data_IF_813096809409
#
_entry.id   IF_813096809409
#
_cell.length_a   1.000
_cell.length_b   1.000
_cell.length_c   1.000
_cell.angle_alpha   90.00
_cell.angle_beta   90.00
_cell.angle_gamma   90.00
#
_symmetry.space_group_name_H-M   'P 1'
#
loop_
_entity.id
_entity.type
_entity.pdbx_description
1 polymer ?
#
# COMPACT_ATOMS: atom_id res chain seq x y z
N UNK A 1 -11.33 35.78 -26.26
CA UNK A 1 -11.71 33.97 -25.41
C UNK A 1 -11.65 32.92 -25.97
N UNK A 2 -10.46 32.25 -24.78
CA UNK A 2 -10.13 31.14 -25.33
C UNK A 2 -11.06 30.13 -24.19
N UNK A 3 -11.90 29.29 -24.74
CA UNK A 3 -12.88 28.92 -23.64
C UNK A 3 -12.27 27.41 -22.91
N UNK A 4 -11.65 28.13 -21.75
CA UNK A 4 -11.15 26.40 -20.61
C UNK A 4 -11.93 25.32 -20.48
N UNK A 5 -11.81 24.22 -21.24
CA UNK A 5 -12.24 23.39 -20.82
C UNK A 5 -11.15 21.98 -20.24
N UNK A 6 -10.10 22.59 -19.06
CA UNK A 6 -9.45 21.60 -18.33
C UNK A 6 -10.00 21.80 -17.13
N UNK A 7 -11.31 20.11 -16.99
CA UNK A 7 -12.04 20.03 -15.87
C UNK A 7 -12.53 18.79 -15.59
N UNK A 8 -12.60 17.57 -17.02
CA UNK A 8 -13.15 16.39 -16.92
C UNK A 8 -11.81 15.51 -16.84
N UNK A 9 -12.02 14.21 -16.48
CA UNK A 9 -10.78 13.66 -16.16
C UNK A 9 -10.95 12.44 -17.39
N UNK A 10 -10.08 12.25 -17.95
CA UNK A 10 -10.04 11.58 -19.15
C UNK A 10 -10.72 10.14 -19.10
N UNK A 11 -11.30 9.91 -20.68
CA UNK A 11 -12.44 8.97 -20.30
C UNK A 11 -11.37 7.76 -20.19
N UNK A 12 -10.07 7.85 -20.44
CA UNK A 12 -9.02 6.77 -20.77
C UNK A 12 -8.54 6.18 -19.44
N UNK A 13 -8.71 7.47 -17.78
CA UNK A 13 -8.16 6.79 -16.19
C UNK A 13 -9.21 6.61 -15.88
N UNK A 14 -10.85 7.44 -16.26
CA UNK A 14 -11.88 6.65 -15.76
C UNK A 14 -12.44 5.27 -15.94
N UNK A 15 -11.91 4.96 -17.40
CA UNK A 15 -12.59 3.66 -17.40
C UNK A 15 -11.65 2.79 -16.76
N UNK A 16 -9.93 2.79 -16.79
CA UNK A 16 -9.22 2.29 -16.41
C UNK A 16 -9.25 2.36 -14.73
N UNK A 17 -9.81 3.49 -14.02
CA UNK A 17 -10.24 3.41 -12.55
C UNK A 17 -11.39 2.54 -12.01
N UNK A 18 -12.76 2.41 -13.24
CA UNK A 18 -13.82 1.62 -13.11
C UNK A 18 -13.32 0.19 -13.10
N UNK A 19 -12.37 -0.15 -14.19
CA UNK A 19 -11.61 -1.66 -14.09
C UNK A 19 -10.67 -1.98 -12.98
N UNK A 20 -10.12 -1.18 -12.05
CA UNK A 20 -9.07 -1.71 -11.01
C UNK A 20 -9.84 -0.94 -9.55
N UNK A 21 -10.74 -0.43 -9.60
CA UNK A 21 -11.59 0.17 -8.43
C UNK A 21 -12.59 -0.60 -8.17
N UNK A 22 -13.67 -0.52 -6.70
CA UNK A 22 -14.82 -0.41 -6.92
C UNK A 22 -15.65 0.50 -6.54
N UNK A 23 -14.97 1.68 -7.05
CA UNK A 23 -15.46 2.91 -7.24
C UNK A 23 -16.86 3.25 -8.18
N UNK A 24 -17.71 3.63 -7.85
CA UNK A 24 -18.56 4.46 -9.18
C UNK A 24 -18.09 5.63 -9.80
N UNK A 25 -18.12 5.75 -10.97
CA UNK A 25 -17.97 7.29 -11.90
C UNK A 25 -18.09 8.42 -11.15
N UNK A 26 -19.69 8.35 -9.96
CA UNK A 26 -19.91 9.89 -9.60
C UNK A 26 -18.69 10.21 -8.38
N UNK A 27 -18.24 8.65 -7.46
CA UNK A 27 -17.40 8.88 -6.92
C UNK A 27 -15.84 9.59 -7.48
N UNK A 28 -15.88 8.71 -8.14
CA UNK A 28 -14.53 8.79 -8.85
C UNK A 28 -14.43 10.32 -9.19
N UNK A 29 -15.60 11.13 -9.84
CA UNK A 29 -15.30 12.13 -10.59
C UNK A 29 -15.76 13.48 -9.16
N UNK A 30 -15.92 13.06 -8.12
CA UNK A 30 -16.42 13.75 -7.22
C UNK A 30 -15.04 13.89 -6.36
N UNK A 31 -14.09 12.49 -6.44
CA UNK A 31 -12.71 12.87 -5.75
C UNK A 31 -11.86 14.22 -6.50
N UNK A 32 -12.04 13.27 -7.98
CA UNK A 32 -11.09 14.14 -8.75
C UNK A 32 -11.32 15.80 -8.88
N UNK A 33 -12.53 16.49 -8.52
CA UNK A 33 -12.41 17.80 -8.49
C UNK A 33 -12.79 18.04 -7.06
N UNK A 34 -12.27 17.26 -6.72
CA UNK A 34 -12.03 17.78 -4.89
C UNK A 34 -10.69 17.53 -5.15
N UNK A 35 -9.76 16.52 -5.03
CA UNK A 35 -8.50 16.70 -5.65
C UNK A 35 -7.65 18.02 -6.52
N UNK A 36 -8.22 18.51 -7.50
CA UNK A 36 -8.08 19.36 -8.13
C UNK A 36 -8.28 20.70 -7.36
N UNK A 37 -8.96 20.69 -6.48
CA UNK A 37 -9.33 21.48 -5.53
C UNK A 37 -8.90 21.94 -4.57
N UNK A 38 -7.77 20.92 -3.97
CA UNK A 38 -6.89 20.82 -2.85
C UNK A 38 -5.93 20.54 -3.26
N UNK A 39 -5.21 20.02 -4.50
CA UNK A 39 -3.95 20.00 -4.91
C UNK A 39 -3.90 20.56 -6.26
N UNK A 40 -3.58 21.71 -6.77
CA UNK A 40 -3.59 22.81 -7.65
C UNK A 40 -2.72 22.38 -8.57
N UNK A 41 -1.83 21.70 -8.02
CA UNK A 41 -0.19 21.14 -9.17
C UNK A 41 -1.00 19.45 -9.57
N UNK A 42 -1.96 19.13 -9.07
CA UNK A 42 -2.70 17.68 -9.98
C UNK A 42 -1.37 17.06 -9.49
N UNK A 43 -0.59 16.60 -8.42
CA UNK A 43 0.08 15.93 -7.85
C UNK A 43 0.08 16.04 -6.65
N UNK A 44 0.34 14.56 -5.74
CA UNK A 44 0.42 15.23 -4.23
C UNK A 44 1.89 14.59 -4.22
N UNK A 45 2.52 15.41 -3.24
CA UNK A 45 4.19 15.03 -2.88
C UNK A 45 3.86 14.17 -1.64
N UNK A 46 5.12 13.70 -1.63
CA UNK A 46 5.21 12.28 -0.52
C UNK A 46 4.91 13.16 1.06
N UNK A 47 4.93 14.69 1.08
CA UNK A 47 4.77 15.50 2.44
C UNK A 47 3.35 15.29 2.57
N UNK A 48 2.49 15.70 1.77
CA UNK A 48 1.19 15.90 1.36
C UNK A 48 0.72 14.35 2.06
N UNK A 49 1.03 13.85 0.98
CA UNK A 49 0.83 11.53 1.42
C UNK A 49 0.67 11.69 3.13
N UNK A 50 1.94 12.25 3.49
CA UNK A 50 2.23 11.94 4.92
C UNK A 50 1.31 12.48 5.68
N UNK A 51 0.69 13.91 5.30
CA UNK A 51 0.01 14.54 6.42
C UNK A 51 -1.60 14.10 6.19
N UNK A 52 -1.55 13.72 5.46
CA UNK A 52 -2.87 13.07 4.74
C UNK A 52 -3.21 11.69 5.87
N UNK A 53 -1.95 10.50 5.42
CA UNK A 53 -2.01 9.08 5.99
C UNK A 53 -1.89 9.78 7.50
N UNK A 54 -1.34 10.30 8.22
CA UNK A 54 -1.80 11.15 9.88
C UNK A 54 -2.94 11.54 10.34
N UNK A 55 -3.52 11.80 9.75
CA UNK A 55 -4.79 12.39 9.99
C UNK A 55 -5.80 10.88 10.03
N UNK A 56 -5.62 10.19 9.25
CA UNK A 56 -6.32 8.51 8.78
C UNK A 56 -6.19 7.90 10.12
N UNK A 57 -4.26 7.67 10.77
CA UNK A 57 -4.28 6.77 11.85
C UNK A 57 -3.36 7.64 12.93
N UNK A 58 -4.29 8.39 13.74
CA UNK A 58 -3.66 9.69 14.50
C UNK A 58 -2.55 9.12 15.60
N UNK A 59 -3.05 7.38 16.08
CA UNK A 59 -3.00 6.98 17.00
C UNK A 59 -1.31 6.14 16.80
N UNK A 60 -0.78 6.05 15.79
CA UNK A 60 0.11 5.03 15.02
C UNK A 60 1.14 5.72 14.54
N UNK A 61 2.77 4.94 14.85
CA UNK A 61 3.60 5.86 14.24
C UNK A 61 3.69 5.60 12.86
N UNK A 62 2.75 5.86 11.57
CA UNK A 62 2.69 5.71 10.47
C UNK A 62 3.43 6.53 9.71
N UNK A 63 4.29 7.07 10.44
CA UNK A 63 5.76 8.00 9.17
C UNK A 63 6.69 7.42 8.78
N UNK A 64 6.91 5.88 9.20
CA UNK A 64 8.24 5.44 8.15
C UNK A 64 6.91 4.40 7.03
N UNK A 65 5.58 3.69 7.87
CA UNK A 65 5.03 2.71 6.78
C UNK A 65 4.61 3.87 5.48
N UNK A 66 3.98 5.05 5.80
CA UNK A 66 3.72 5.65 4.40
C UNK A 66 4.49 6.33 3.84
N UNK A 67 6.00 6.24 3.93
CA UNK A 67 6.94 6.39 3.01
C UNK A 67 7.01 5.42 1.93
N UNK A 68 7.50 3.89 2.47
CA UNK A 68 6.77 3.07 2.02
C UNK A 68 5.68 2.58 1.11
N UNK A 69 4.41 3.15 1.75
CA UNK A 69 3.07 3.04 1.10
C UNK A 69 3.19 3.91 0.17
N UNK A 70 3.67 5.45 -0.05
CA UNK A 70 3.73 6.25 -1.03
C UNK A 70 4.57 5.60 -2.39
N UNK A 71 5.78 5.05 -2.10
CA UNK A 71 6.76 4.45 -2.77
C UNK A 71 6.17 3.53 -3.80
N UNK A 72 5.30 2.48 -3.32
CA UNK A 72 4.35 1.33 -4.00
C UNK A 72 3.72 1.97 -4.45
N UNK A 73 2.93 3.25 -4.64
CA UNK A 73 2.04 4.12 -5.08
C UNK A 73 2.53 4.52 -6.26
N UNK A 74 3.69 5.56 -6.08
CA UNK A 74 4.85 6.05 -7.46
C UNK A 74 5.65 5.05 -8.26
N UNK A 75 4.37 4.67 -8.92
CA UNK A 75 4.99 3.81 -10.03
C UNK A 75 6.10 3.88 -10.89
N UNK A 76 5.74 5.41 -11.40
CA UNK A 76 6.67 5.85 -12.33
C UNK A 76 7.71 6.72 -11.60
N UNK A 77 7.81 6.52 -10.17
CA UNK A 77 8.69 7.12 -9.43
C UNK A 77 9.67 8.78 -10.03
N UNK A 78 8.56 9.27 -10.12
CA UNK A 78 8.60 10.71 -9.90
C UNK A 78 8.24 11.76 -9.09
N UNK A 79 8.47 10.98 -7.80
CA UNK A 79 8.51 11.88 -6.42
C UNK A 79 7.02 12.59 -5.96
N UNK A 80 6.24 12.38 -6.85
CA UNK A 80 4.88 12.60 -6.71
C UNK A 80 3.54 11.44 -6.68
N UNK A 81 2.31 11.15 -6.47
CA UNK A 81 1.30 10.71 -7.01
C UNK A 81 0.38 11.19 -7.75
N UNK A 82 0.45 10.94 -8.91
CA UNK A 82 -1.11 11.45 -9.63
C UNK A 82 -2.15 10.97 -9.64
N UNK A 83 -3.64 11.41 -9.66
CA UNK A 83 -4.64 11.10 -9.47
C UNK A 83 -4.74 9.21 -9.21
N UNK A 84 -4.50 8.65 -10.35
CA UNK A 84 -5.04 7.72 -10.72
C UNK A 84 -4.02 7.13 -9.72
N UNK A 85 -2.65 7.50 -9.05
CA UNK A 85 -2.46 6.46 -8.60
C UNK A 85 -2.91 6.80 -6.89
N UNK A 86 -3.17 7.78 -6.74
CA UNK A 86 -3.96 8.25 -5.10
C UNK A 86 -4.89 7.41 -5.18
N UNK A 87 -5.74 7.34 -6.15
CA UNK A 87 -7.29 6.42 -6.07
C UNK A 87 -7.14 5.04 -5.96
N UNK A 88 -5.95 4.24 -6.68
CA UNK A 88 -5.39 3.00 -6.50
C UNK A 88 -4.61 2.92 -4.83
N UNK A 89 -4.45 4.17 -4.30
CA UNK A 89 -3.52 3.90 -2.97
C UNK A 89 -5.23 3.89 -2.49
N UNK A 90 -5.79 4.67 -2.28
CA UNK A 90 -6.85 4.83 -1.30
C UNK A 90 -8.22 3.39 -1.57
N UNK A 91 -8.03 2.93 -2.86
CA UNK A 91 -8.71 1.27 -3.23
C UNK A 91 -8.05 0.58 -2.15
N UNK A 92 -6.54 0.06 -2.44
CA UNK A 92 -5.96 -0.71 -1.72
C UNK A 92 -6.32 -0.76 -0.07
N UNK A 93 -5.66 0.17 0.27
CA UNK A 93 -5.78 0.92 1.54
C UNK A 93 -7.26 0.29 2.04
N UNK A 94 -8.11 0.61 1.34
CA UNK A 94 -9.61 0.22 1.86
C UNK A 94 -10.37 -1.18 1.97
N UNK A 95 -11.00 -1.21 3.08
CA UNK A 95 -11.47 -2.58 3.67
C UNK A 95 -12.44 -3.29 2.72
N UNK A 96 -11.62 -4.24 2.19
CA UNK A 96 -12.40 -5.13 1.04
C UNK A 96 -11.66 -6.74 0.98
N UNK A 97 -12.44 -7.72 0.54
CA UNK A 97 -11.44 -8.75 -0.32
C UNK A 97 -10.17 -8.56 -0.66
N UNK A 98 -9.37 -9.49 -0.17
CA UNK A 98 -8.10 -9.72 -0.94
C UNK A 98 -8.28 -9.96 -2.42
N UNK A 99 -7.70 -9.93 -3.51
CA UNK A 99 -8.02 -10.35 -4.27
C UNK A 99 -6.49 -9.97 -4.93
N UNK A 100 -6.31 -10.94 -6.01
CA UNK A 100 -4.58 -10.83 -6.87
C UNK A 100 -3.82 -9.59 -7.07
N UNK A 101 -4.86 -8.51 -7.30
CA UNK A 101 -4.40 -7.06 -7.56
C UNK A 101 -3.70 -6.60 -6.42
N UNK A 102 -4.69 -6.46 -5.07
CA UNK A 102 -4.03 -6.43 -3.52
C UNK A 102 -2.76 -7.24 -3.51
N UNK A 103 -2.48 -8.19 -3.86
CA UNK A 103 -1.15 -9.44 -3.69
C UNK A 103 -0.01 -8.41 -4.60
N UNK A 104 -0.31 -8.04 -5.89
CA UNK A 104 0.61 -7.66 -6.87
C UNK A 104 0.95 -6.18 -6.63
N UNK A 105 0.12 -5.59 -5.63
CA UNK A 105 0.57 -4.11 -4.91
C UNK A 105 1.47 -4.96 -3.90
N UNK A 106 1.11 -5.52 -2.80
CA UNK A 106 1.60 -5.87 -1.71
C UNK A 106 3.50 -6.38 -2.22
N UNK A 107 3.55 -6.99 -3.42
CA UNK A 107 4.78 -7.42 -3.92
C UNK A 107 5.45 -6.12 -4.06
N UNK A 108 4.89 -4.80 -4.63
CA UNK A 108 5.54 -3.91 -4.73
C UNK A 108 5.56 -2.92 -3.53
N UNK A 109 5.33 -3.03 -2.37
CA UNK A 109 5.24 -2.57 -1.37
C UNK A 109 6.48 -3.50 -0.52
N UNK A 110 6.95 -4.76 -0.77
CA UNK A 110 7.95 -5.33 -0.35
C UNK A 110 8.78 -5.37 -0.99
N UNK A 111 9.25 -5.01 -2.21
CA UNK A 111 9.87 -5.24 -3.19
C UNK A 111 10.39 -3.18 -3.18
N UNK A 112 11.53 -2.92 -2.48
CA UNK A 112 12.17 -2.00 -1.63
C UNK A 112 12.57 -1.21 -3.25
N UNK A 113 13.69 -1.83 -3.80
CA UNK A 113 14.82 -1.41 -4.61
C UNK A 113 14.18 -1.68 -5.77
N UNK A 114 12.65 -1.97 -6.04
CA UNK A 114 12.16 -2.42 -7.39
C UNK A 114 12.66 -2.96 -8.55
N UNK A 115 13.87 -4.12 -7.96
CA UNK A 115 14.75 -5.18 -8.57
C UNK A 115 13.61 -6.31 -9.18
N UNK A 116 12.15 -6.61 -8.90
CA UNK A 116 11.51 -7.63 -9.46
C UNK A 116 11.64 -9.04 -8.30
N UNK A 117 12.39 -8.55 -6.99
CA UNK A 117 12.72 -9.62 -6.14
C UNK A 117 12.35 -9.12 -5.06
N UNK A 118 11.70 -10.17 -4.05
CA UNK A 118 11.85 -9.76 -2.70
C UNK A 118 12.88 -10.61 -1.72
N UNK A 119 13.95 -10.00 -0.96
CA UNK A 119 14.73 -10.38 -0.47
C UNK A 119 14.33 -9.97 1.30
N UNK A 120 15.22 -11.29 2.20
CA UNK A 120 14.48 -11.74 3.38
C UNK A 120 14.71 -9.92 4.35
N UNK A 121 15.85 -9.11 3.85
CA UNK A 121 16.20 -7.55 4.80
C UNK A 121 14.72 -7.20 4.41
N UNK A 122 14.26 -6.69 2.92
CA UNK A 122 13.31 -6.13 2.69
C UNK A 122 11.86 -6.46 3.38
N UNK A 123 11.79 -8.43 3.52
CA UNK A 123 10.43 -8.14 4.35
C UNK A 123 10.89 -8.14 5.54
N UNK A 124 11.82 -8.01 6.05
CA UNK A 124 12.70 -7.13 7.75
C UNK A 124 12.03 -5.97 7.53
N UNK A 125 12.42 -5.19 6.68
CA UNK A 125 12.28 -3.55 6.61
C UNK A 125 10.67 -3.49 6.66
N UNK A 126 9.63 -3.88 5.66
CA UNK A 126 8.38 -3.99 5.91
C UNK A 126 7.72 -4.57 6.93
N UNK A 127 7.99 -5.36 7.74
CA UNK A 127 7.61 -6.29 8.92
C UNK A 127 7.87 -4.67 9.96
N UNK A 128 8.65 -4.52 9.98
CA UNK A 128 9.38 -3.37 11.03
C UNK A 128 8.51 -2.02 11.07
N UNK A 129 8.32 -1.39 9.67
CA UNK A 129 7.08 -0.58 9.47
C UNK A 129 5.99 -0.87 9.82
N UNK A 130 5.42 -1.89 9.62
CA UNK A 130 3.93 -2.32 10.02
C UNK A 130 3.94 -2.65 11.57
N UNK A 131 5.18 -3.39 12.35
CA UNK A 131 4.88 -3.01 13.33
C UNK A 131 4.79 -2.22 14.46
N UNK A 132 5.32 -1.08 13.44
CA UNK A 132 5.19 0.24 14.54
C UNK A 132 3.96 1.04 14.34
N UNK A 133 2.99 0.90 13.52
CA UNK A 133 2.15 1.24 13.09
C UNK A 133 0.66 0.13 14.25
N UNK A 134 1.31 -0.67 14.78
CA UNK A 134 0.21 -0.91 15.92
C UNK A 134 0.65 -0.74 17.47
N UNK A 135 -0.51 -0.08 17.42
CA UNK A 135 -0.98 0.46 19.28
C UNK A 135 0.07 -0.22 20.07
N UNK A 136 0.97 0.84 21.04
CA UNK A 136 1.86 -0.24 21.81
C UNK A 136 0.62 -1.38 23.01
N UNK A 137 0.07 -0.54 23.07
CA UNK A 137 -1.35 -1.35 23.87
C UNK A 137 -2.15 -2.49 23.64
N UNK A 138 -1.36 -3.14 22.04
CA UNK A 138 -1.94 -3.62 21.03
C UNK A 138 -1.24 -4.73 21.24
N UNK A 139 0.37 -4.51 21.30
CA UNK A 139 1.41 -5.33 21.12
C UNK A 139 1.15 -6.54 21.91
N UNK A 140 0.74 -6.66 23.27
CA UNK A 140 0.69 -8.03 24.06
C UNK A 140 -0.30 -8.82 23.92
N UNK A 141 -1.31 -8.51 22.90
CA UNK A 141 -2.19 -8.96 22.39
C UNK A 141 -1.93 -10.17 21.39
N UNK A 142 -1.06 -9.68 20.71
CA UNK A 142 -0.46 -10.67 19.42
C UNK A 142 0.46 -11.88 19.97
N UNK A 143 0.51 -13.07 19.36
CA UNK A 143 1.03 -13.99 19.52
C UNK A 143 2.27 -14.18 19.74
N UNK A 144 3.01 -15.00 20.68
CA UNK A 144 4.15 -14.78 21.09
C UNK A 144 5.36 -14.58 20.06
N UNK A 145 5.25 -15.85 18.80
CA UNK A 145 5.74 -15.75 17.85
C UNK A 145 5.56 -14.44 16.85
N UNK A 146 4.79 -13.75 17.28
CA UNK A 146 4.53 -12.54 16.61
C UNK A 146 4.64 -11.15 17.34
N UNK A 147 4.74 -11.26 17.84
CA UNK A 147 4.86 -9.80 19.24
C UNK A 147 6.43 -8.73 19.11
N UNK A 148 7.31 -9.25 17.83
CA UNK A 148 8.00 -8.68 17.79
C UNK A 148 8.15 -8.69 16.15
N UNK A 149 8.57 -7.40 15.09
CA UNK A 149 9.06 -7.44 13.87
C UNK A 149 9.52 -8.51 13.84
N UNK A 150 10.70 -8.90 14.12
CA UNK A 150 11.64 -9.90 13.67
C UNK A 150 11.40 -11.06 13.98
N UNK A 151 10.27 -11.83 14.24
CA UNK A 151 9.40 -12.78 14.39
C UNK A 151 8.39 -13.04 13.33
N UNK A 152 8.16 -11.76 13.46
CA UNK A 152 6.88 -11.73 11.83
C UNK A 152 7.75 -11.57 10.93
N UNK A 153 8.35 -11.05 10.65
CA UNK A 153 9.65 -10.88 9.18
C UNK A 153 10.34 -12.95 9.12
N UNK A 154 10.45 -13.19 10.03
CA UNK A 154 10.88 -14.57 10.04
C UNK A 154 9.85 -15.57 9.69
N UNK A 155 9.16 -15.45 10.29
CA UNK A 155 7.93 -16.42 10.28
C UNK A 155 6.90 -16.24 8.82
N UNK A 156 6.90 -14.78 8.05
CA UNK A 156 6.59 -14.88 7.00
C UNK A 156 8.03 -15.41 5.44
N UNK A 157 8.78 -15.19 6.04
CA UNK A 157 10.14 -15.66 5.22
C UNK A 157 9.92 -17.46 5.14
N UNK A 158 9.76 -17.43 6.30
CA UNK A 158 9.30 -19.11 6.41
C UNK A 158 8.68 -19.82 5.33
N UNK A 159 7.52 -19.42 5.17
CA UNK A 159 6.52 -19.20 4.39
C UNK A 159 7.15 -19.28 3.11
N UNK A 160 7.79 -18.76 1.93
CA UNK A 160 8.16 -19.04 0.84
C UNK A 160 9.50 -20.05 0.97
N UNK A 161 9.49 -20.84 2.03
CA UNK A 161 11.16 -21.80 2.14
C UNK A 161 11.80 -21.45 1.42
N UNK A 162 12.48 -20.08 1.81
CA UNK A 162 13.56 -19.56 1.29
C UNK A 162 14.48 -19.58 2.00
N UNK A 163 15.94 -19.99 1.35
CA UNK A 163 17.10 -19.46 2.78
C UNK A 163 17.31 -18.09 2.90
N UNK A 164 18.56 -17.79 3.22
CA UNK A 164 19.23 -16.57 3.90
C UNK A 164 19.24 -15.51 2.77
N UNK A 165 20.04 -16.41 1.56
CA UNK A 165 20.32 -15.32 0.46
C UNK A 165 19.42 -15.17 -0.66
N UNK A 166 17.97 -16.77 -0.50
CA UNK A 166 17.77 -16.41 -1.57
C UNK A 166 16.43 -15.19 -1.89
N UNK A 167 16.07 -15.23 -3.54
CA UNK A 167 14.79 -14.23 -3.77
C UNK A 167 13.25 -14.84 -3.72
N UNK A 168 12.83 -14.19 -3.50
CA UNK A 168 11.49 -14.49 -4.16
C UNK A 168 10.50 -13.43 -5.12
N UNK A 169 10.36 -14.29 -6.04
CA UNK A 169 9.46 -13.32 -7.10
C UNK A 169 7.98 -13.04 -6.64
N UNK A 170 7.81 -12.39 -7.24
CA UNK A 170 6.01 -12.24 -7.61
C UNK A 170 4.78 -12.91 -7.66
N UNK A 171 5.52 -14.01 -8.37
CA UNK A 171 4.41 -15.05 -8.58
C UNK A 171 4.49 -16.05 -7.39
N UNK A 172 6.25 -16.42 -6.96
CA UNK A 172 6.23 -17.08 -5.62
C UNK A 172 5.75 -16.38 -4.43
N UNK A 173 5.31 -15.26 -4.23
CA UNK A 173 5.05 -13.96 -3.36
C UNK A 173 3.36 -14.46 -3.01
N UNK A 174 2.77 -14.29 -4.33
CA UNK A 174 1.42 -14.29 -4.41
C UNK A 174 0.59 -15.74 -3.91
N UNK A 175 1.45 -16.74 -4.83
CA UNK A 175 1.22 -18.05 -4.39
C UNK A 175 1.77 -18.45 -3.08
N UNK A 176 2.52 -17.79 -2.22
CA UNK A 176 2.46 -18.17 -0.75
C UNK A 176 1.87 -17.57 0.25
N UNK A 177 1.52 -16.15 -0.69
CA UNK A 177 0.34 -15.54 0.39
C UNK A 177 -0.96 -16.33 -0.09
N UNK A 178 -1.58 -16.52 -0.76
CA UNK A 178 -2.49 -17.55 -1.22
C UNK A 178 -2.74 -18.63 -0.36
N UNK A 179 -1.89 -19.27 -0.54
CA UNK A 179 -1.52 -20.70 0.13
C UNK A 179 -1.39 -21.16 1.46
N UNK A 180 -1.36 -19.37 2.02
CA UNK A 180 -1.23 -19.10 3.52
C UNK A 180 -1.71 -17.86 4.37
N UNK A 181 -3.35 -18.18 4.88
CA UNK A 181 -4.10 -17.04 4.93
C UNK A 181 -3.13 -16.54 6.58
N UNK A 182 -2.13 -17.17 7.74
CA UNK A 182 -1.41 -16.51 7.92
C UNK A 182 -0.08 -15.41 7.89
N UNK A 183 -0.32 -15.94 6.34
CA UNK A 183 1.08 -14.89 5.85
C UNK A 183 0.16 -13.62 5.18
N UNK A 184 -1.00 -14.01 4.56
CA UNK A 184 -1.89 -13.08 4.29
C UNK A 184 -1.99 -11.61 5.25
N UNK A 185 -2.37 -12.02 6.92
CA UNK A 185 -2.52 -11.48 8.18
C UNK A 185 -1.31 -11.01 8.78
N UNK A 186 0.22 -10.87 8.31
CA UNK A 186 1.14 -10.78 8.97
C UNK A 186 1.30 -9.69 7.82
N UNK A 187 1.15 -9.64 6.31
CA UNK A 187 1.28 -8.52 5.54
C UNK A 187 0.24 -7.45 5.41
N UNK A 188 -1.09 -7.66 5.97
CA UNK A 188 -2.18 -6.55 6.23
C UNK A 188 -2.36 -5.97 7.87
N UNK A 189 -1.79 -4.81 7.87
CA UNK A 189 -2.70 -3.68 8.68
C UNK A 189 -3.72 -3.63 8.92
N UNK A 190 -4.78 -4.70 9.70
CA UNK A 190 -6.08 -4.90 9.62
C UNK A 190 -5.74 -4.48 11.32
N UNK A 191 -6.65 -3.34 11.76
CA UNK A 191 -6.55 -2.71 13.51
C UNK A 191 -7.78 -4.16 13.80
N UNK A 192 -7.23 -4.06 14.87
CA UNK A 192 -8.06 -5.03 15.72
C UNK A 192 -9.47 -4.63 16.25
N UNK A 193 -10.65 -4.89 15.63
CA UNK A 193 -11.90 -4.56 16.33
C UNK A 193 -12.27 -4.41 17.18
#
# INVERSE_FOLDING_TARGET
>A
MGNTKSGAMSKEILEELKMNTKFSEMELVQWYENFKRQCPSERITKEEFQEIYSKFFPDSDAQTYSQHVFRSFDTNADGTLDFKEYIIALHMTSTGKTTTMKLEWAFGLFDVDKNGYITKSEVKEICTAIFRMIPKDEIWKLPSDENTADKRAEKLWRFFKKGEKDRVTESEFIQGVLANEAALRLIQYQPLK
#
